data_IF_632744483978
#
_entry.id   IF_632744483978
#
_cell.length_a   1.000
_cell.length_b   1.000
_cell.length_c   1.000
_cell.angle_alpha   90.00
_cell.angle_beta   90.00
_cell.angle_gamma   90.00
#
_symmetry.space_group_name_H-M   'P 1'
#
loop_
_entity.id
_entity.type
_entity.pdbx_description
1 polymer ?
#
# COMPACT_ATOMS: atom_id res chain seq x y z
N UNK A 1 -30.74 15.79 13.03
CA UNK A 1 -29.48 15.20 12.68
C UNK A 1 -30.02 13.78 11.73
N UNK A 2 -30.41 13.08 10.31
CA UNK A 2 -30.52 12.06 10.11
C UNK A 2 -29.73 10.58 10.18
N UNK A 3 -30.06 10.52 10.69
CA UNK A 3 -29.57 8.68 11.03
C UNK A 3 -29.56 7.95 10.00
N UNK A 4 -28.18 7.74 9.25
CA UNK A 4 -27.40 7.28 8.26
C UNK A 4 -26.97 8.16 7.34
N UNK A 5 -26.21 8.77 7.20
CA UNK A 5 -25.65 9.22 6.12
C UNK A 5 -24.00 8.34 6.06
N UNK A 6 -24.15 7.53 4.69
CA UNK A 6 -22.58 7.35 4.44
C UNK A 6 -22.00 8.02 3.98
N UNK A 7 -20.83 8.44 4.08
CA UNK A 7 -19.51 8.86 3.57
C UNK A 7 -18.04 8.65 3.41
N UNK A 8 -17.83 8.84 2.37
CA UNK A 8 -16.31 8.85 1.90
C UNK A 8 -15.48 9.07 3.28
N UNK A 9 -14.40 8.37 3.87
CA UNK A 9 -13.54 8.45 4.20
C UNK A 9 -11.76 8.20 4.36
N UNK A 10 -11.01 9.12 3.94
CA UNK A 10 -9.89 9.54 3.47
C UNK A 10 -8.68 8.58 4.37
N UNK A 11 -7.69 7.88 4.42
CA UNK A 11 -6.96 6.71 5.14
C UNK A 11 -5.70 7.03 4.45
N UNK A 12 -4.64 8.20 4.76
CA UNK A 12 -3.62 8.50 4.64
C UNK A 12 -2.54 7.53 5.20
N UNK A 13 -1.19 7.59 4.67
CA UNK A 13 -0.17 6.87 5.45
C UNK A 13 0.78 7.61 6.02
N UNK A 14 1.11 7.59 7.34
CA UNK A 14 1.87 8.55 7.94
C UNK A 14 3.53 7.29 7.27
N UNK A 15 4.39 8.92 6.68
CA UNK A 15 5.64 8.33 6.67
C UNK A 15 6.67 8.47 7.65
N UNK A 16 6.88 6.63 7.13
CA UNK A 16 8.13 5.97 8.50
C UNK A 16 9.03 6.59 8.00
N UNK A 17 9.87 6.49 9.57
CA UNK A 17 11.50 7.00 9.70
C UNK A 17 12.64 6.46 8.82
N UNK A 18 12.69 5.77 8.07
CA UNK A 18 13.61 5.38 6.91
C UNK A 18 12.85 5.37 5.57
N UNK A 19 12.05 6.26 5.27
CA UNK A 19 11.91 7.49 4.06
C UNK A 19 13.25 7.29 3.59
N UNK A 20 13.47 7.17 2.30
CA UNK A 20 14.39 7.42 1.66
C UNK A 20 14.45 7.39 -0.03
N UNK A 21 15.13 7.75 -1.27
CA UNK A 21 15.15 7.53 -2.32
C UNK A 21 15.77 6.41 -2.59
N UNK A 22 15.22 5.46 -3.02
CA UNK A 22 16.30 4.27 -3.32
C UNK A 22 16.05 3.89 -4.78
N UNK A 23 15.37 4.57 -5.70
CA UNK A 23 15.19 4.11 -6.83
C UNK A 23 14.86 2.57 -6.89
N UNK A 24 14.44 2.01 -6.35
CA UNK A 24 14.04 0.96 -6.74
C UNK A 24 12.43 0.62 -7.42
N UNK A 25 11.68 1.32 -7.75
CA UNK A 25 10.26 1.63 -8.43
C UNK A 25 10.42 1.05 -9.94
N UNK A 26 10.82 0.03 -10.55
CA UNK A 26 11.17 0.14 -12.23
C UNK A 26 10.01 0.36 -12.92
N UNK A 27 10.01 1.65 -14.23
CA UNK A 27 8.47 2.31 -14.65
C UNK A 27 7.98 3.42 -13.63
N UNK A 28 8.22 3.64 -12.79
CA UNK A 28 8.15 4.74 -11.84
C UNK A 28 9.35 5.82 -12.50
N UNK A 29 9.35 6.76 -13.09
CA UNK A 29 10.12 7.62 -13.76
C UNK A 29 10.82 8.65 -12.21
N UNK A 30 9.68 8.77 -11.18
CA UNK A 30 9.96 9.44 -10.42
C UNK A 30 11.06 9.32 -9.39
N UNK A 31 10.96 7.89 -9.23
CA UNK A 31 11.63 6.64 -8.34
C UNK A 31 12.97 6.92 -8.71
N UNK A 32 12.78 6.44 -10.03
CA UNK A 32 14.46 5.80 -10.82
C UNK A 32 15.04 7.02 -10.80
N UNK A 33 14.91 8.52 -11.04
CA UNK A 33 15.30 9.68 -10.99
C UNK A 33 16.30 10.68 -9.87
N UNK A 34 15.45 10.02 -8.80
CA UNK A 34 15.69 10.43 -7.85
C UNK A 34 16.63 9.55 -6.41
N UNK A 35 16.95 8.64 -7.45
CA UNK A 35 17.34 7.35 -6.33
C UNK A 35 18.75 8.15 -6.14
N UNK A 36 19.28 7.50 -4.98
CA UNK A 36 20.74 8.20 -4.12
C UNK A 36 20.22 9.70 -3.62
N UNK A 37 19.29 10.74 -4.14
CA UNK A 37 19.60 11.55 -3.32
C UNK A 37 18.92 11.48 -1.69
N UNK A 38 19.31 12.36 -0.87
CA UNK A 38 19.52 12.61 0.59
C UNK A 38 17.82 13.13 0.69
N UNK A 39 16.81 12.44 1.70
CA UNK A 39 15.70 12.27 2.05
C UNK A 39 16.11 12.93 3.49
N UNK A 40 14.71 13.66 3.63
CA UNK A 40 14.40 14.24 5.04
C UNK A 40 13.18 13.80 5.38
N UNK A 41 13.05 12.41 6.32
CA UNK A 41 11.89 11.32 7.01
C UNK A 41 10.97 12.48 7.71
N UNK A 42 11.34 13.19 8.25
CA UNK A 42 10.69 13.98 9.36
C UNK A 42 9.59 15.45 8.41
N UNK A 43 10.59 15.81 7.91
CA UNK A 43 9.79 16.99 6.89
C UNK A 43 8.87 16.37 6.30
N UNK A 44 8.71 15.19 5.52
CA UNK A 44 8.40 14.00 4.43
C UNK A 44 6.92 14.07 5.54
N UNK A 45 7.10 13.25 7.11
CA UNK A 45 6.02 13.21 7.94
C UNK A 45 5.24 14.55 8.28
N UNK A 46 5.76 15.33 8.30
CA UNK A 46 5.11 16.92 8.44
C UNK A 46 4.40 17.67 7.07
N UNK A 47 4.65 17.27 6.26
CA UNK A 47 3.83 17.39 5.05
C UNK A 47 2.74 17.11 4.43
N UNK A 48 2.66 15.03 4.84
CA UNK A 48 1.44 14.31 5.22
C UNK A 48 1.00 14.85 6.19
N UNK A 49 1.24 15.48 7.50
CA UNK A 49 0.04 15.40 8.32
C UNK A 49 -0.63 16.97 7.67
N UNK A 50 0.24 17.91 7.44
CA UNK A 50 0.15 19.32 6.93
C UNK A 50 -1.11 18.87 5.90
N UNK A 51 -1.10 18.23 4.71
CA UNK A 51 -2.14 17.79 3.92
C UNK A 51 -3.55 16.89 4.68
N UNK A 52 -3.08 16.28 5.35
CA UNK A 52 -4.33 15.37 6.51
C UNK A 52 -5.17 16.66 7.22
N UNK A 53 -4.58 17.29 7.74
CA UNK A 53 -5.27 18.73 8.83
C UNK A 53 -5.87 19.59 8.00
N UNK A 54 -5.42 19.72 6.92
CA UNK A 54 -5.89 20.34 5.91
C UNK A 54 -7.03 20.51 5.52
N UNK A 55 -7.16 19.29 4.83
CA UNK A 55 -8.39 18.44 4.55
C UNK A 55 -9.71 18.12 5.96
N UNK A 56 -9.39 18.02 6.63
CA UNK A 56 -10.25 17.40 8.27
C UNK A 56 -10.82 18.72 8.27
N UNK A 57 -9.98 19.97 8.13
CA UNK A 57 -10.44 21.57 8.30
C UNK A 57 -11.13 21.95 7.83
N UNK A 58 -11.09 21.33 6.22
CA UNK A 58 -11.94 21.35 5.15
C UNK A 58 -13.41 20.75 5.39
N UNK A 59 -13.74 19.56 5.93
CA UNK A 59 -14.73 18.87 6.61
C UNK A 59 -14.53 17.61 5.94
N UNK A 60 -13.25 17.14 5.46
CA UNK A 60 -13.26 15.89 4.85
C UNK A 60 -12.89 15.04 5.88
N UNK A 61 -13.69 13.46 5.90
CA UNK A 61 -13.52 12.86 6.87
C UNK A 61 -11.73 11.92 6.77
N UNK A 62 -10.89 11.77 7.81
CA UNK A 62 -9.97 11.38 7.74
C UNK A 62 -9.52 10.60 8.60
N UNK A 63 -9.20 9.97 8.47
CA UNK A 63 -8.08 8.99 8.83
C UNK A 63 -6.62 8.44 8.84
N UNK A 64 -5.43 7.33 9.59
CA UNK A 64 -4.60 7.72 9.72
C UNK A 64 -4.11 6.09 9.45
N UNK A 65 -3.21 5.23 8.45
CA UNK A 65 -2.66 4.04 8.40
C UNK A 65 -1.36 4.49 9.01
N UNK A 66 -0.32 3.79 10.03
CA UNK A 66 0.58 3.79 10.67
C UNK A 66 1.79 3.11 9.58
N UNK A 67 3.02 3.90 9.42
CA UNK A 67 4.39 3.45 8.90
C UNK A 67 4.33 1.54 9.47
N UNK A 68 5.32 0.97 8.64
CA UNK A 68 5.95 -0.09 9.09
C UNK A 68 6.83 -0.60 9.42
N UNK A 69 7.29 -1.87 10.32
CA UNK A 69 8.52 -1.83 10.75
C UNK A 69 9.42 -1.92 9.47
N UNK A 70 10.51 -1.02 9.41
CA UNK A 70 11.72 -0.72 9.01
C UNK A 70 12.92 -0.68 9.61
N UNK A 71 13.77 -1.42 9.26
CA UNK A 71 14.11 -2.09 8.24
C UNK A 71 13.62 -3.72 8.39
N UNK A 72 13.07 -4.51 7.73
CA UNK A 72 12.80 -5.38 7.92
C UNK A 72 13.54 -6.76 8.10
N UNK A 73 13.83 -6.96 9.22
CA UNK A 73 14.64 -8.02 9.70
C UNK A 73 13.89 -9.20 9.20
N UNK A 74 12.85 -9.72 9.11
CA UNK A 74 12.31 -11.09 8.69
C UNK A 74 12.98 -11.04 7.41
N UNK A 75 12.31 -10.02 6.17
CA UNK A 75 12.97 -10.05 5.06
C UNK A 75 13.89 -10.70 4.81
N UNK A 76 15.40 -9.53 5.89
CA UNK A 76 16.75 -10.37 5.31
C UNK A 76 17.00 -11.99 6.02
N UNK A 77 16.40 -12.53 7.24
CA UNK A 77 16.56 -13.77 7.60
C UNK A 77 15.93 -14.81 6.26
N UNK A 78 14.83 -14.33 5.69
CA UNK A 78 14.33 -15.20 4.76
C UNK A 78 15.47 -15.19 3.18
N UNK A 79 16.58 -14.34 2.98
CA UNK A 79 17.84 -14.30 2.35
C UNK A 79 18.52 -14.52 2.75
N UNK A 80 18.73 -15.13 3.86
CA UNK A 80 19.35 -16.22 4.34
C UNK A 80 20.41 -15.18 4.94
N UNK A 81 20.00 -13.71 5.58
CA UNK A 81 20.88 -13.35 6.75
C UNK A 81 21.40 -13.87 7.92
N UNK A 82 22.02 -14.04 8.52
CA UNK A 82 22.56 -15.21 9.37
C UNK A 82 22.83 -13.75 11.03
N UNK A 83 22.45 -14.36 12.45
CA UNK A 83 23.02 -13.24 13.45
C UNK A 83 22.30 -12.63 14.31
N UNK A 84 22.78 -11.71 14.83
CA UNK A 84 22.25 -10.50 15.98
C UNK A 84 21.48 -9.66 14.57
N UNK A 85 20.22 -8.69 14.99
CA UNK A 85 19.55 -7.74 13.97
C UNK A 85 20.77 -7.04 13.57
N UNK A 86 22.30 -5.86 14.39
CA UNK A 86 23.04 -5.54 14.19
C UNK A 86 24.34 -6.45 13.10
N UNK A 87 24.01 -7.41 13.47
CA UNK A 87 25.26 -8.29 12.68
C UNK A 87 24.38 -8.61 11.11
N UNK A 88 23.28 -9.09 10.99
CA UNK A 88 22.16 -8.76 9.57
C UNK A 88 22.45 -7.71 8.52
N UNK A 89 22.40 -6.19 9.92
CA UNK A 89 21.99 -4.78 8.55
C UNK A 89 23.48 -4.82 8.55
N UNK A 90 24.71 -4.97 9.19
CA UNK A 90 26.07 -4.78 8.64
C UNK A 90 26.50 -5.91 7.52
N UNK A 91 26.02 -6.78 7.59
CA UNK A 91 26.40 -7.77 6.05
C UNK A 91 25.54 -7.26 4.86
N UNK A 92 24.21 -7.09 5.40
CA UNK A 92 23.23 -6.46 4.17
C UNK A 92 24.27 -5.38 3.57
N UNK A 93 24.39 -4.62 4.57
CA UNK A 93 24.74 -3.10 4.09
C UNK A 93 26.59 -3.36 2.91
N UNK A 94 27.13 -4.52 3.40
CA UNK A 94 28.06 -4.73 2.90
C UNK A 94 28.08 -5.65 1.57
N UNK A 95 27.22 -6.99 1.62
CA UNK A 95 27.17 -7.52 0.92
C UNK A 95 26.17 -7.17 -0.16
N UNK A 96 25.01 -6.52 0.07
CA UNK A 96 24.19 -6.22 -0.72
C UNK A 96 23.33 -5.16 -0.34
N UNK A 97 24.09 -3.48 -0.68
CA UNK A 97 23.49 -2.44 -0.14
C UNK A 97 22.18 -2.20 -0.95
N UNK A 98 21.76 -2.28 -1.96
CA UNK A 98 20.84 -2.39 -2.73
C UNK A 98 19.06 -3.48 -2.21
N UNK A 99 19.68 -4.56 -1.47
CA UNK A 99 18.66 -4.75 -0.83
C UNK A 99 18.13 -4.62 0.69
N UNK A 100 19.41 -3.96 1.67
CA UNK A 100 19.47 -3.11 2.70
C UNK A 100 18.53 -2.04 2.07
N UNK A 101 18.54 -1.20 0.93
CA UNK A 101 17.31 -0.02 0.77
C UNK A 101 16.36 -0.47 0.43
N UNK A 102 16.07 -1.89 -0.20
CA UNK A 102 14.45 -1.98 0.04
C UNK A 102 14.18 -2.78 1.19
N UNK A 103 14.55 -3.51 1.71
CA UNK A 103 13.83 -3.89 3.51
C UNK A 103 13.63 -2.51 4.25
N UNK A 104 14.46 -1.11 4.08
CA UNK A 104 14.52 0.15 4.66
C UNK A 104 13.24 0.91 4.11
N UNK A 105 12.90 0.74 2.48
CA UNK A 105 11.52 1.32 2.17
C UNK A 105 9.98 1.68 3.04
N UNK A 106 10.07 2.69 3.27
CA UNK A 106 8.83 3.57 3.68
C UNK A 106 7.70 3.53 2.53
N UNK A 107 7.64 2.89 1.72
CA UNK A 107 6.67 2.67 0.58
C UNK A 107 5.32 2.19 1.32
N UNK A 108 4.88 2.07 2.09
CA UNK A 108 3.55 1.60 2.82
C UNK A 108 2.93 2.91 3.05
N UNK A 109 3.65 4.30 2.79
CA UNK A 109 2.96 5.06 3.09
C UNK A 109 2.11 5.84 1.99
N UNK A 110 1.94 5.17 0.75
CA UNK A 110 1.52 5.33 -0.44
C UNK A 110 0.18 4.09 -0.71
N UNK A 111 -0.93 4.76 0.51
CA UNK A 111 -2.11 3.77 1.24
C UNK A 111 -2.98 3.86 0.07
N UNK A 112 -2.93 4.21 -1.59
CA UNK A 112 -3.94 4.11 -2.07
C UNK A 112 -3.30 2.17 -3.06
N UNK A 113 -2.16 1.50 -2.75
CA UNK A 113 -1.44 0.32 -3.36
C UNK A 113 -2.16 -0.53 -1.44
N UNK A 114 -2.78 -0.06 -0.83
CA UNK A 114 -2.83 -0.82 0.40
C UNK A 114 -3.57 -1.89 0.19
N UNK A 115 -5.07 -1.64 -0.41
CA UNK A 115 -5.69 -2.75 -0.98
C UNK A 115 -7.06 -2.16 -1.72
N UNK A 116 -7.71 -3.00 -2.16
CA UNK A 116 -9.06 -2.39 -2.58
C UNK A 116 -9.88 -2.66 -1.31
N UNK A 117 -11.13 -1.75 -1.33
CA UNK A 117 -11.95 -1.38 -0.59
C UNK A 117 -13.53 -1.57 -1.57
N UNK A 118 -14.30 -2.54 -1.27
CA UNK A 118 -15.90 -2.57 -1.19
C UNK A 118 -16.71 -2.20 -0.15
N UNK A 119 -17.58 -0.91 -0.55
CA UNK A 119 -18.62 -0.36 0.57
C UNK A 119 -19.22 -1.27 0.79
N UNK A 120 -20.22 -1.39 2.00
CA UNK A 120 -20.88 -2.35 2.13
C UNK A 120 -22.59 -2.10 1.16
N UNK A 121 -22.86 -1.31 1.07
CA UNK A 121 -23.96 -0.82 -0.07
C UNK A 121 -23.75 -1.44 -1.55
N UNK A 122 -22.40 -2.09 -1.78
CA UNK A 122 -22.10 -3.05 -2.81
C UNK A 122 -21.88 -4.33 -2.55
N UNK A 123 -21.83 -4.44 -1.51
CA UNK A 123 -21.44 -5.89 -1.02
C UNK A 123 -22.83 -7.25 -0.43
N UNK A 124 -22.81 -8.11 -1.14
CA UNK A 124 -23.73 -8.69 -0.90
C UNK A 124 -24.58 -9.29 0.30
N UNK A 125 -22.96 -9.24 1.34
CA UNK A 125 -23.72 -9.02 2.98
C UNK A 125 -24.05 -8.06 3.62
N UNK A 126 -23.55 -6.95 3.07
CA UNK A 126 -23.87 -5.53 3.88
C UNK A 126 -22.86 -5.13 5.04
N UNK A 127 -21.42 -6.04 4.31
CA UNK A 127 -20.40 -5.01 5.24
C UNK A 127 -19.04 -4.73 4.04
N UNK A 128 -18.47 -3.79 4.78
CA UNK A 128 -17.22 -3.30 3.79
C UNK A 128 -15.80 -4.17 3.98
N UNK A 129 -15.61 -4.64 2.71
CA UNK A 129 -15.00 -5.70 2.44
C UNK A 129 -13.11 -4.67 2.33
N UNK A 130 -12.24 -5.48 2.85
CA UNK A 130 -10.84 -5.03 2.87
C UNK A 130 -10.48 -6.16 1.94
N UNK A 131 -9.42 -6.26 0.92
CA UNK A 131 -8.31 -7.10 0.47
C UNK A 131 -7.13 -6.28 0.34
N UNK A 132 -6.15 -6.65 0.78
CA UNK A 132 -5.31 -6.12 1.02
C UNK A 132 -4.77 -6.36 -0.64
N UNK A 133 -3.82 -5.55 -1.01
CA UNK A 133 -3.13 -5.68 -2.36
C UNK A 133 -1.70 -6.53 -1.92
N UNK A 134 -1.40 -7.31 -3.31
CA UNK A 134 -0.02 -8.24 -2.83
C UNK A 134 1.23 -7.71 -3.22
N UNK A 135 1.34 -6.58 -3.82
CA UNK A 135 2.47 -5.52 -4.08
C UNK A 135 3.33 -6.54 -5.09
N UNK A 136 3.31 -7.56 -5.41
CA UNK A 136 4.18 -8.58 -6.10
C UNK A 136 4.82 -7.98 -7.22
N UNK A 137 5.06 -6.90 -7.69
CA UNK A 137 6.11 -6.10 -8.78
C UNK A 137 7.02 -5.53 -8.50
N UNK A 138 7.31 -5.46 -7.22
CA UNK A 138 8.03 -4.98 -6.78
C UNK A 138 8.68 -5.47 -5.29
N UNK A 139 9.98 -5.82 -5.13
CA UNK A 139 10.02 -6.27 -4.01
C UNK A 139 9.97 -5.66 -2.31
N UNK A 140 10.36 -4.51 -2.64
CA UNK A 140 10.24 -3.42 -1.07
C UNK A 140 9.06 -3.05 -0.96
N UNK A 141 8.03 -3.60 -2.07
CA UNK A 141 6.23 -3.74 -1.89
C UNK A 141 5.95 -4.91 -1.37
N UNK A 142 6.30 -5.71 -1.73
CA UNK A 142 5.83 -7.45 -1.78
C UNK A 142 6.29 -7.79 0.01
N UNK A 143 7.06 -7.15 0.38
CA UNK A 143 7.14 -7.23 2.47
C UNK A 143 5.86 -6.46 3.18
N UNK A 144 5.42 -5.60 2.34
CA UNK A 144 4.01 -4.70 2.70
C UNK A 144 2.44 -5.20 3.27
N UNK A 145 1.94 -6.37 2.27
CA UNK A 145 0.98 -6.93 2.86
C UNK A 145 0.35 -7.47 4.07
N UNK A 146 1.61 -8.26 4.57
CA UNK A 146 1.10 -8.79 5.79
C UNK A 146 1.07 -8.00 7.12
N UNK A 147 1.67 -6.99 7.30
CA UNK A 147 1.41 -5.69 7.76
C UNK A 147 0.22 -4.89 7.81
N UNK A 148 0.14 -5.02 6.52
CA UNK A 148 -1.13 -4.15 6.02
C UNK A 148 -2.00 -4.68 6.44
N UNK A 149 -2.26 -6.14 6.17
CA UNK A 149 -3.75 -6.17 6.51
C UNK A 149 -3.94 -6.76 7.84
N UNK A 150 -2.94 -6.87 9.09
CA UNK A 150 -2.87 -6.75 10.38
C UNK A 150 -3.69 -5.42 11.06
N UNK A 151 -2.91 -4.31 10.00
CA UNK A 151 -3.39 -2.92 10.49
C UNK A 151 -4.67 -3.13 10.17
N UNK A 152 -5.38 -2.98 8.79
CA UNK A 152 -6.24 -3.06 8.50
C UNK A 152 -7.56 -3.49 9.46
N UNK A 153 -6.83 -4.79 9.70
CA UNK A 153 -8.30 -5.89 11.17
C UNK A 153 -8.20 -4.95 12.35
N UNK A 154 -7.09 -4.52 12.56
CA UNK A 154 -7.18 -3.71 14.14
C UNK A 154 -7.91 -2.39 14.12
N UNK A 155 -7.78 -1.51 13.18
CA UNK A 155 -8.52 -0.60 12.77
C UNK A 155 -9.94 -0.59 12.70
N UNK A 156 -10.03 -1.61 11.96
CA UNK A 156 -11.55 -1.79 11.41
C UNK A 156 -12.27 -3.18 11.77
N UNK A 157 -11.92 -3.02 13.45
CA UNK A 157 -11.84 -4.61 13.83
C UNK A 157 -13.70 -5.21 14.01
N UNK A 158 -14.45 -4.98 13.64
CA UNK A 158 -15.95 -4.87 14.16
C UNK A 158 -16.12 -6.15 13.19
N UNK A 159 -16.05 -7.42 13.24
CA UNK A 159 -16.47 -8.03 12.36
C UNK A 159 -18.07 -8.58 11.73
N UNK A 160 -18.84 -7.52 12.54
CA UNK A 160 -20.10 -7.39 12.06
C UNK A 160 -20.58 -6.40 11.15
N UNK A 161 -19.64 -5.43 10.89
CA UNK A 161 -19.49 -4.67 9.47
C UNK A 161 -18.45 -4.82 8.42
N UNK A 162 -17.01 -5.45 8.92
CA UNK A 162 -15.96 -5.34 8.39
C UNK A 162 -15.54 -7.12 7.85
N UNK A 163 -15.03 -6.75 6.83
CA UNK A 163 -14.94 -8.70 6.05
C UNK A 163 -13.80 -8.30 5.60
N UNK A 164 -12.41 -9.04 6.07
CA UNK A 164 -10.85 -9.09 5.69
C UNK A 164 -10.71 -10.37 4.95
N UNK A 165 -10.09 -9.93 4.03
CA UNK A 165 -9.60 -11.39 2.95
C UNK A 165 -8.28 -11.42 3.13
N UNK A 166 -7.99 -12.87 2.80
CA UNK A 166 -6.24 -12.66 2.28
C UNK A 166 -5.59 -11.60 1.39
N UNK A 167 -4.46 -11.79 0.58
CA UNK A 167 -3.90 -11.24 -0.46
C UNK A 167 -4.17 -11.87 -1.46
N UNK A 168 -4.40 -12.05 -2.82
CA UNK A 168 -4.21 -12.51 -4.14
C UNK A 168 -2.93 -13.35 -3.92
N UNK A 169 -2.53 -14.63 -4.59
CA UNK A 169 -1.06 -14.90 -4.55
C UNK A 169 -0.17 -14.03 -5.03
N UNK A 170 0.90 -13.98 -4.31
CA UNK A 170 1.95 -13.27 -5.63
C UNK A 170 2.59 -13.56 -6.59
N UNK A 171 1.95 -14.01 -7.33
CA UNK A 171 2.67 -13.83 -8.76
C UNK A 171 2.62 -13.62 -9.90
N UNK A 172 3.19 -13.17 -10.57
CA UNK A 172 2.90 -11.98 -11.86
C UNK A 172 1.34 -12.13 -12.56
N UNK A 173 0.96 -13.35 -12.54
CA UNK A 173 -0.07 -13.79 -13.14
C UNK A 173 -1.56 -13.12 -12.07
N UNK A 174 -0.99 -12.30 -10.92
CA UNK A 174 -2.55 -12.63 -10.12
C UNK A 174 -2.07 -10.96 -9.43
N UNK A 175 -0.94 -10.69 -10.36
CA UNK A 175 -0.21 -8.96 -9.91
C UNK A 175 -1.30 -7.79 -9.17
N UNK A 176 -1.67 -7.44 -8.51
CA UNK A 176 -2.56 -6.50 -7.56
C UNK A 176 -1.70 -5.44 -6.94
N UNK A 177 -2.27 -4.20 -7.61
CA UNK A 177 -1.67 -2.69 -6.85
C UNK A 177 -2.77 -2.10 -5.99
N UNK A 178 -3.96 -2.93 -5.83
CA UNK A 178 -5.10 -2.19 -5.01
C UNK A 178 -5.92 -1.01 -5.53
N UNK A 179 -6.17 -0.14 -4.55
CA UNK A 179 -7.04 0.81 -5.02
C UNK A 179 -6.47 1.86 -5.70
N UNK A 180 -5.55 2.06 -6.05
CA UNK A 180 -4.77 2.80 -7.19
C UNK A 180 -5.01 2.64 -8.83
N UNK A 181 -5.59 0.92 -8.66
CA UNK A 181 -6.07 0.97 -10.19
C UNK A 181 -7.48 0.50 -10.11
N UNK A 182 -8.04 1.04 -8.79
CA UNK A 182 -9.53 1.11 -9.06
C UNK A 182 -10.62 2.59 -8.50
N UNK A 183 -11.73 2.23 -9.61
CA UNK A 183 -12.61 3.52 -9.30
C UNK A 183 -14.01 3.02 -9.04
N UNK A 184 -14.42 4.14 -7.69
CA UNK A 184 -16.08 3.56 -7.84
C UNK A 184 -17.00 4.78 -8.09
N UNK A 185 -17.95 4.77 -9.12
CA UNK A 185 -18.67 5.65 -9.59
C UNK A 185 -19.97 5.38 -9.14
N UNK A 186 -20.71 6.67 -8.30
CA UNK A 186 -21.82 6.26 -8.14
C UNK A 186 -22.39 7.98 -7.72
N UNK A 187 -23.76 7.83 -7.67
CA UNK A 187 -24.81 9.46 -7.90
C UNK A 187 -24.08 9.82 -6.09
N UNK A 188 -24.60 9.28 -5.23
CA UNK A 188 -24.31 9.78 -3.84
C UNK A 188 -23.31 8.15 -2.96
N UNK A 189 -22.62 8.41 -2.02
CA UNK A 189 -21.43 7.36 -1.42
C UNK A 189 -22.54 6.68 -1.02
N UNK A 190 -23.96 6.98 -0.36
CA UNK A 190 -24.68 5.82 0.00
C UNK A 190 -25.68 4.83 -1.19
N UNK A 191 -25.16 5.05 -2.55
CA UNK A 191 -25.96 4.68 -3.34
C UNK A 191 -25.19 3.38 -3.99
N UNK A 192 -25.99 2.88 -4.47
CA UNK A 192 -25.03 1.32 -5.54
C UNK A 192 -24.22 1.50 -6.44
N UNK A 193 -22.97 1.17 -6.10
CA UNK A 193 -21.80 2.01 -7.48
C UNK A 193 -21.63 0.85 -8.32
N UNK A 194 -20.67 1.91 -9.67
CA UNK A 194 -20.21 0.67 -10.48
C UNK A 194 -18.65 1.09 -10.13
N UNK A 195 -18.25 -0.47 -9.90
CA UNK A 195 -16.93 -0.95 -9.77
C UNK A 195 -16.06 -1.10 -11.06
N UNK A 196 -15.18 0.23 -11.48
CA UNK A 196 -13.87 0.10 -12.58
C UNK A 196 -12.72 -0.46 -12.09
N UNK A 197 -12.56 -1.58 -12.83
CA UNK A 197 -11.29 -2.25 -12.34
C UNK A 197 -10.06 -2.31 -13.83
N UNK A 198 -8.89 -1.25 -13.70
CA UNK A 198 -7.89 -0.73 -14.64
C UNK A 198 -6.76 -2.02 -14.44
N UNK A 199 -6.76 -2.77 -16.11
CA UNK A 199 -5.39 -3.63 -15.08
C UNK A 199 -4.33 -3.32 -17.04
N UNK A 200 -3.01 -3.22 -16.26
CA UNK A 200 -1.80 -3.52 -17.45
C UNK A 200 -1.41 -4.58 -18.61
N UNK A 201 -2.37 -5.91 -17.87
CA UNK A 201 -1.78 -6.79 -19.04
C UNK A 201 -2.88 -7.99 -18.08
N UNK A 202 -3.03 -9.05 -19.20
CA UNK A 202 -3.57 -10.14 -18.90
C UNK A 202 -2.93 -11.69 -19.07
N UNK A 203 -2.76 -12.26 -18.25
CA UNK A 203 -1.93 -13.17 -18.01
C UNK A 203 -2.26 -14.71 -18.84
N UNK A 204 -4.19 -15.35 -18.77
CA UNK A 204 -4.49 -16.53 -19.44
C UNK A 204 -4.97 -16.66 -20.91
N UNK A 205 -4.98 -15.42 -21.05
CA UNK A 205 -5.56 -15.00 -22.22
C UNK A 205 -4.71 -14.42 -23.77
N UNK A 206 -3.29 -14.84 -23.70
CA UNK A 206 -2.99 -14.48 -24.77
C UNK A 206 -3.14 -12.93 -25.41
N UNK A 207 -2.96 -12.16 -24.03
CA UNK A 207 -2.64 -10.86 -24.58
C UNK A 207 -1.98 -10.49 -25.55
N UNK A 208 -2.96 -9.22 -26.30
CA UNK A 208 -2.37 -8.95 -27.80
C UNK A 208 -2.02 -7.21 -27.30
N UNK A 209 -1.68 -6.93 -26.05
CA UNK A 209 -1.62 -5.45 -25.82
C UNK A 209 -0.85 -5.24 -24.52
N UNK A 210 -0.09 -4.83 -24.05
CA UNK A 210 0.68 -5.27 -22.79
C UNK A 210 1.91 -4.01 -23.12
N UNK A 211 2.33 -3.66 -22.23
CA UNK A 211 3.41 -2.62 -21.77
C UNK A 211 4.69 -3.14 -22.57
N UNK A 212 5.29 -2.38 -23.58
CA UNK A 212 6.63 -2.72 -24.00
C UNK A 212 7.98 -2.32 -23.41
N UNK A 213 7.89 -1.40 -22.67
CA UNK A 213 8.73 -0.72 -22.04
C UNK A 213 9.08 -0.62 -20.46
N UNK A 214 8.03 -0.47 -20.23
CA UNK A 214 7.48 -0.50 -17.86
C UNK A 214 6.28 -1.31 -17.96
N UNK A 215 6.34 -2.20 -17.15
CA UNK A 215 5.61 -3.38 -16.52
C UNK A 215 4.21 -2.95 -16.19
#
# INVERSE_FOLDING_TARGET
MSLNSIREVNFDGLVGLTHNYSGLAHGNVASMSHGGLVSNPKEGALQGLAKMKSLMDAGYAQGVLPPQQRPDLGALRDLGFTGSDREMLARAAKQAPQLLRAVCSASSMWTANAGTITPSVDAPDGRVHFTPANLQSSFHRYLEPKTTGRVLQAIFRDEQHFAHHPVLPATPAFSDEGAANHTRLCGEYGEPGVHLFVYGRQAFSGGRNEPKRYP
#
